data_IF_257965730579
#
_entry.id   IF_257965730579
#
_cell.length_a   1.000
_cell.length_b   1.000
_cell.length_c   1.000
_cell.angle_alpha   90.00
_cell.angle_beta   90.00
_cell.angle_gamma   90.00
#
_symmetry.space_group_name_H-M   'P 1'
#
loop_
_entity.id
_entity.type
_entity.pdbx_description
1 polymer ?
#
# COMPACT_ATOMS: atom_id res chain seq x y z
N UNK A 1 15.45 -0.80 -6.88
CA UNK A 1 13.89 -0.06 -7.58
C UNK A 1 13.50 1.10 -7.00
N UNK A 2 13.06 2.36 -7.65
CA UNK A 2 12.69 3.16 -7.19
C UNK A 2 11.31 3.47 -6.43
N UNK A 3 10.95 4.40 -5.19
CA UNK A 3 9.91 4.34 -5.31
C UNK A 3 8.27 4.23 -6.25
N UNK A 4 8.52 4.48 -7.43
CA UNK A 4 7.47 5.05 -8.36
C UNK A 4 7.30 3.20 -8.79
N UNK A 5 8.15 3.24 -9.17
CA UNK A 5 8.70 1.48 -9.98
C UNK A 5 7.61 0.98 -8.79
N UNK A 6 8.05 0.70 -7.31
CA UNK A 6 7.67 0.19 -6.47
C UNK A 6 5.24 0.36 -6.39
N UNK A 7 5.61 1.81 -6.48
CA UNK A 7 4.36 2.26 -6.32
C UNK A 7 3.31 1.59 -7.42
N UNK A 8 3.73 1.23 -8.93
CA UNK A 8 3.54 0.87 -10.15
C UNK A 8 3.38 -0.70 -10.10
N UNK A 9 3.90 -1.76 -9.42
CA UNK A 9 3.63 -2.80 -8.52
C UNK A 9 1.96 -3.13 -8.37
N UNK A 10 1.80 -1.67 -7.27
CA UNK A 10 0.15 -1.94 -7.20
C UNK A 10 -0.39 -2.02 -7.94
N UNK A 11 -1.54 -2.66 -8.44
CA UNK A 11 -2.55 -2.84 -9.34
C UNK A 11 -3.64 -1.18 -9.07
N UNK A 12 -4.24 -0.77 -10.33
CA UNK A 12 -5.07 0.37 -10.03
C UNK A 12 -6.22 0.30 -9.33
N UNK A 13 -6.88 -0.99 -9.40
CA UNK A 13 -7.97 -1.19 -8.38
C UNK A 13 -7.30 -1.33 -7.22
N UNK A 14 -6.52 -2.08 -6.68
CA UNK A 14 -6.11 -1.82 -5.37
C UNK A 14 -5.77 -0.83 -4.22
N UNK A 15 -5.36 -0.06 -5.72
CA UNK A 15 -5.15 1.08 -5.04
C UNK A 15 -6.49 2.59 -4.42
N UNK A 16 -7.07 2.53 -5.57
CA UNK A 16 -8.22 3.10 -5.77
C UNK A 16 -9.46 2.64 -4.33
N UNK A 17 -9.84 0.76 -4.40
CA UNK A 17 -11.02 0.15 -3.73
C UNK A 17 -9.95 0.23 -2.16
N UNK A 18 -8.57 -0.17 -1.77
CA UNK A 18 -8.84 -0.93 -1.09
C UNK A 18 -7.14 0.32 0.36
N UNK A 19 -6.63 1.49 -0.99
CA UNK A 19 -5.42 2.10 -0.19
C UNK A 19 -5.58 3.19 0.05
N UNK A 20 -6.32 4.20 -1.20
CA UNK A 20 -7.01 5.49 -0.97
C UNK A 20 -8.48 5.61 -0.67
N UNK A 21 -8.75 5.01 0.27
CA UNK A 21 -9.96 4.94 0.71
C UNK A 21 -10.01 6.51 1.54
N UNK A 22 -11.77 6.65 2.04
CA UNK A 22 -12.02 7.91 2.82
C UNK A 22 -11.09 7.37 4.22
N UNK A 23 -11.45 6.00 4.57
CA UNK A 23 -10.71 5.14 5.95
C UNK A 23 -9.30 5.64 5.83
N UNK A 24 -8.38 5.72 4.93
CA UNK A 24 -7.34 5.63 4.64
C UNK A 24 -6.19 5.12 5.44
N UNK A 25 -6.46 3.56 5.23
CA UNK A 25 -5.71 2.43 5.63
C UNK A 25 -4.03 2.76 6.07
N UNK A 26 -3.55 3.34 5.13
CA UNK A 26 -2.22 3.78 5.13
C UNK A 26 -1.70 5.10 6.29
N UNK A 27 -2.88 5.49 6.97
CA UNK A 27 -2.46 6.55 7.68
C UNK A 27 -3.13 5.98 9.52
N UNK A 28 -3.65 5.12 9.01
CA UNK A 28 -4.54 4.55 10.38
C UNK A 28 -3.98 2.92 10.71
N UNK A 29 -3.16 2.72 9.93
CA UNK A 29 -2.25 1.63 10.51
C UNK A 29 -1.29 1.17 11.92
N UNK A 30 -1.89 0.99 12.55
CA UNK A 30 -1.17 0.33 13.69
C UNK A 30 0.01 -0.92 13.88
N UNK A 31 1.18 -1.03 14.63
CA UNK A 31 1.86 -2.33 14.54
C UNK A 31 1.70 -3.74 14.97
N UNK A 32 0.63 -3.93 14.68
CA UNK A 32 -0.07 -5.27 14.96
C UNK A 32 -0.99 -5.83 14.22
N UNK A 33 -0.37 -6.98 13.67
CA UNK A 33 -1.68 -7.71 12.65
C UNK A 33 -3.29 -8.01 13.19
N UNK A 34 -3.37 -7.89 14.37
CA UNK A 34 -5.25 -7.36 14.76
C UNK A 34 -5.55 -6.27 14.42
N UNK A 35 -4.80 -5.36 13.88
CA UNK A 35 -5.39 -3.88 13.19
C UNK A 35 -5.24 -4.58 11.98
N UNK A 36 -7.04 -4.07 12.04
CA UNK A 36 -7.18 -4.43 10.11
C UNK A 36 -6.73 -3.55 8.96
N UNK A 37 -5.91 -2.50 9.10
CA UNK A 37 -5.74 -1.71 8.51
C UNK A 37 -4.09 -1.74 8.61
N UNK A 38 -3.48 -2.57 9.35
CA UNK A 38 -1.99 -3.16 9.30
C UNK A 38 -2.11 -4.44 8.34
N UNK A 39 -2.88 -5.26 8.64
CA UNK A 39 -3.43 -6.23 8.14
C UNK A 39 -3.39 -6.49 6.56
N UNK A 40 -4.20 -5.49 6.36
CA UNK A 40 -4.39 -5.25 4.85
C UNK A 40 -3.34 -4.78 3.76
N UNK A 41 -2.40 -3.62 4.52
CA UNK A 41 -0.87 -3.20 4.45
C UNK A 41 0.12 -4.45 3.91
N UNK A 42 0.47 -5.54 5.13
CA UNK A 42 1.03 -6.82 5.18
C UNK A 42 0.36 -7.41 3.91
N UNK A 43 -0.68 -7.79 3.63
CA UNK A 43 -1.57 -8.54 2.25
C UNK A 43 -1.27 -7.87 1.19
N UNK A 44 -0.96 -6.66 1.22
CA UNK A 44 -1.11 -5.93 -0.12
C UNK A 44 0.54 -5.88 -0.74
N UNK A 45 1.40 -5.64 0.31
CA UNK A 45 2.82 -5.63 0.22
C UNK A 45 2.98 -6.76 -0.47
N UNK A 46 2.13 -7.80 0.66
CA UNK A 46 3.05 -9.43 -0.17
C UNK A 46 2.33 -9.58 -1.68
N UNK A 47 1.24 -9.31 -2.03
CA UNK A 47 0.16 -10.14 -3.08
C UNK A 47 1.28 -8.77 -4.18
N UNK A 48 1.81 -7.61 -4.42
CA UNK A 48 2.42 -7.02 -4.77
C UNK A 48 3.77 -7.10 -5.10
N UNK A 49 4.29 -6.41 -3.78
CA UNK A 49 5.75 -6.26 -3.59
C UNK A 49 6.58 -6.93 -3.67
N UNK A 50 6.66 -8.17 -2.15
CA UNK A 50 7.60 -9.26 -2.10
C UNK A 50 6.64 -10.37 -2.41
N UNK A 51 6.10 -11.08 -3.16
CA UNK A 51 5.31 -12.17 -3.19
C UNK A 51 5.90 -13.15 -2.54
N UNK A 52 7.62 -13.33 -3.01
CA UNK A 52 8.29 -14.15 -2.48
C UNK A 52 8.38 -14.61 -0.75
N UNK A 53 7.85 -13.33 -0.21
CA UNK A 53 8.31 -13.36 1.71
C UNK A 53 7.16 -13.87 2.69
N UNK A 54 7.50 -14.56 3.46
CA UNK A 54 6.69 -15.39 4.39
C UNK A 54 5.76 -14.19 5.39
N UNK A 55 4.68 -14.71 5.61
CA UNK A 55 3.80 -14.30 6.64
C UNK A 55 4.50 -13.30 7.86
N UNK A 56 5.04 -12.20 8.20
CA UNK A 56 5.97 -11.85 9.76
C UNK A 56 4.94 -11.33 9.96
N UNK A 57 4.90 -11.45 11.10
CA UNK A 57 4.59 -11.32 12.70
C UNK A 57 5.83 -10.17 13.06
N UNK A 58 7.37 -9.92 12.57
CA UNK A 58 8.00 -9.34 13.18
C UNK A 58 7.81 -7.24 13.69
N UNK A 59 7.73 -7.07 14.43
CA UNK A 59 7.24 -5.64 14.51
C UNK A 59 8.35 -4.69 13.63
N UNK A 60 9.56 -5.07 13.46
CA UNK A 60 10.47 -4.10 12.72
C UNK A 60 9.71 -4.35 11.14
N UNK A 61 9.73 -5.63 11.13
CA UNK A 61 9.20 -5.94 9.35
C UNK A 61 7.93 -4.87 9.02
N UNK A 62 6.96 -5.40 10.05
CA UNK A 62 5.57 -4.18 10.16
C UNK A 62 5.85 -2.69 10.05
N UNK A 63 6.79 -1.95 11.07
CA UNK A 63 6.86 -0.63 10.94
C UNK A 63 7.67 -0.15 9.41
N UNK A 64 8.23 -1.34 9.07
CA UNK A 64 9.18 -1.09 7.99
C UNK A 64 8.01 -0.82 6.82
N UNK A 65 6.71 -1.96 6.58
CA UNK A 65 5.81 -2.18 5.60
C UNK A 65 4.91 -0.47 5.39
N UNK A 66 4.50 -0.42 6.86
CA UNK A 66 3.77 0.56 7.68
C UNK A 66 4.53 2.31 6.74
N UNK A 67 5.95 2.28 7.19
CA UNK A 67 6.73 3.45 6.89
C UNK A 67 7.07 3.93 5.59
N UNK A 68 7.26 2.11 5.05
CA UNK A 68 7.40 2.41 3.30
C UNK A 68 5.92 2.99 2.39
N UNK A 69 4.77 2.29 3.02
CA UNK A 69 3.40 2.84 2.53
C UNK A 69 3.36 4.48 2.85
N UNK A 70 3.66 4.82 4.01
CA UNK A 70 3.80 6.31 4.55
C UNK A 70 4.20 7.37 3.43
N UNK A 71 5.22 6.62 2.62
CA UNK A 71 6.79 7.06 1.80
C UNK A 71 6.18 7.19 0.67
N UNK A 72 5.34 6.23 0.13
CA UNK A 72 4.52 5.72 -1.24
C UNK A 72 3.32 6.69 -1.46
N UNK A 73 3.01 7.21 -0.29
CA UNK A 73 1.18 7.61 -0.67
C UNK A 73 1.45 9.06 -1.44
N UNK A 74 2.31 9.95 -1.46
CA UNK A 74 1.97 11.04 -2.40
C UNK A 74 1.99 10.50 -3.80
N UNK A 75 2.65 9.78 -3.82
CA UNK A 75 3.38 8.68 -5.29
C UNK A 75 1.51 7.95 -5.32
N UNK A 76 0.99 6.95 -4.99
CA UNK A 76 0.50 6.56 -4.88
C UNK A 76 -1.13 7.67 -5.59
N UNK A 77 -1.15 8.48 -4.47
CA UNK A 77 -2.12 9.85 -4.96
C UNK A 77 -1.70 10.38 -6.69
N UNK A 78 -0.83 10.72 -6.74
CA UNK A 78 -0.39 11.00 -8.35
C UNK A 78 -0.80 10.03 -9.27
N UNK A 79 -0.64 8.36 -8.85
CA UNK A 79 -0.69 7.69 -9.94
C UNK A 79 -2.73 7.58 -10.23
N UNK A 80 -3.15 7.67 -8.84
CA UNK A 80 -5.14 8.03 -9.05
C UNK A 80 -5.11 8.69 -9.74
N UNK A 81 -4.85 10.08 -9.90
CA UNK A 81 -5.64 11.14 -10.34
C UNK A 81 -5.15 10.59 -11.83
N UNK A 82 -3.54 10.67 -11.89
CA UNK A 82 -3.35 10.02 -13.73
C UNK A 82 -4.61 8.89 -14.39
N UNK A 83 -4.73 8.06 -13.53
CA UNK A 83 -5.18 6.53 -13.86
C UNK A 83 -6.58 7.34 -14.13
N UNK A 84 -7.37 7.94 -13.45
CA UNK A 84 -8.91 8.83 -13.36
C UNK A 84 -8.89 9.85 -14.57
N UNK A 85 -7.77 10.58 -15.17
CA UNK A 85 -7.77 11.12 -16.04
C UNK A 85 -7.53 10.72 -17.77
N UNK A 86 -7.11 9.09 -17.15
CA UNK A 86 -6.95 8.40 -18.39
C UNK A 86 -8.92 7.92 -18.76
N UNK A 87 -9.29 7.75 -17.74
CA UNK A 87 -11.04 6.94 -17.76
C UNK A 87 -11.85 7.96 -18.32
N UNK A 88 -11.30 9.40 -18.05
CA UNK A 88 -12.49 10.30 -18.10
C UNK A 88 -12.26 11.12 -20.04
N UNK A 89 -11.86 9.78 -20.62
CA UNK A 89 -11.69 9.98 -22.63
C UNK A 89 -12.04 8.77 -22.94
#
# INVERSE_FOLDING_TARGET
>A
MNTKDICRLIPDEVRSKRLLTSESPILNAELSLSNANMALLVDVWKAFVEPNKEITTCPICLDNIRTNFRIMLPLLIELEEEYLKLDMI
#
